data_IF_347088401763
#
_entry.id   IF_347088401763
#
_cell.length_a   1.000
_cell.length_b   1.000
_cell.length_c   1.000
_cell.angle_alpha   90.00
_cell.angle_beta   90.00
_cell.angle_gamma   90.00
#
_symmetry.space_group_name_H-M   'P 1'
#
loop_
_entity.id
_entity.type
_entity.pdbx_description
1 polymer ?
#
# COMPACT_ATOMS: atom_id res chain seq x y z
N UNK A 1 -47.51 -11.91 27.87
CA UNK A 1 -46.42 -13.42 27.45
C UNK A 1 -45.94 -12.64 25.73
N UNK A 2 -46.93 -12.02 25.09
CA UNK A 2 -46.77 -11.56 23.64
C UNK A 2 -45.47 -10.03 23.15
N UNK A 3 -45.52 -9.21 24.47
CA UNK A 3 -44.20 -8.01 24.75
C UNK A 3 -43.08 -8.79 24.77
N UNK A 4 -42.76 -9.82 25.75
CA UNK A 4 -41.74 -10.57 25.64
C UNK A 4 -40.75 -11.15 24.88
N UNK A 5 -41.53 -11.66 23.62
CA UNK A 5 -40.99 -12.31 22.77
C UNK A 5 -40.61 -11.41 21.73
N UNK A 6 -41.24 -10.27 21.75
CA UNK A 6 -40.71 -8.92 20.45
C UNK A 6 -39.44 -8.42 20.84
N UNK A 7 -39.08 -8.50 22.28
CA UNK A 7 -37.94 -7.87 22.41
C UNK A 7 -36.17 -8.59 22.44
N UNK A 8 -36.98 -10.29 22.51
CA UNK A 8 -35.95 -11.56 22.00
C UNK A 8 -35.54 -11.21 20.73
N UNK A 9 -36.63 -10.99 20.12
CA UNK A 9 -36.34 -11.22 18.38
C UNK A 9 -35.33 -9.90 17.64
N UNK A 10 -35.39 -8.47 18.65
CA UNK A 10 -34.64 -7.32 18.47
C UNK A 10 -33.51 -7.99 18.71
N UNK A 11 -32.64 -8.69 19.88
CA UNK A 11 -31.69 -8.61 20.53
C UNK A 11 -30.78 -9.78 19.17
N UNK A 12 -31.38 -10.59 18.55
CA UNK A 12 -30.55 -11.93 17.85
C UNK A 12 -30.08 -10.92 16.32
N UNK A 13 -31.01 -9.96 15.55
CA UNK A 13 -29.87 -9.29 14.58
C UNK A 13 -28.74 -8.36 14.96
N UNK A 14 -28.11 -8.57 16.33
CA UNK A 14 -26.96 -7.35 16.30
C UNK A 14 -25.51 -7.66 16.10
N UNK A 15 -25.80 -9.35 15.38
CA UNK A 15 -24.61 -10.09 15.59
C UNK A 15 -24.00 -10.15 13.94
N UNK A 16 -23.64 -8.72 13.31
CA UNK A 16 -23.03 -8.47 12.51
C UNK A 16 -21.42 -9.11 12.69
N UNK A 17 -21.43 -10.45 11.74
CA UNK A 17 -20.38 -11.35 11.23
C UNK A 17 -19.48 -9.73 10.60
N UNK A 18 -18.58 -9.41 11.68
CA UNK A 18 -17.39 -8.30 11.17
C UNK A 18 -16.44 -9.56 10.47
N UNK A 19 -16.08 -9.46 9.22
CA UNK A 19 -14.96 -10.77 8.39
C UNK A 19 -13.67 -10.24 8.85
N UNK A 20 -13.05 -10.61 9.94
CA UNK A 20 -11.94 -10.88 10.18
C UNK A 20 -10.99 -11.36 9.42
N UNK A 21 -10.91 -11.68 8.03
CA UNK A 21 -10.12 -11.77 7.42
C UNK A 21 -9.69 -10.67 6.71
N UNK A 22 -8.06 -10.91 6.45
CA UNK A 22 -7.71 -9.87 5.66
C UNK A 22 -8.07 -9.91 4.03
N UNK A 23 -8.28 -9.37 3.68
CA UNK A 23 -8.29 -8.68 2.14
C UNK A 23 -7.64 -8.97 0.78
N UNK A 24 -6.20 -8.16 2.02
CA UNK A 24 -5.00 -7.65 1.07
C UNK A 24 -4.16 -8.94 0.64
N UNK A 25 -3.93 -9.30 -0.50
CA UNK A 25 -3.92 -10.33 -1.12
C UNK A 25 -2.08 -11.31 -1.12
N UNK A 26 -1.61 -9.63 -1.39
CA UNK A 26 0.07 -9.80 -1.48
C UNK A 26 0.54 -9.32 -0.29
N UNK A 27 0.38 -9.98 1.43
CA UNK A 27 1.00 -9.51 2.38
C UNK A 27 1.93 -10.41 2.84
N UNK A 28 3.33 -10.08 2.93
CA UNK A 28 4.29 -10.90 3.21
C UNK A 28 5.47 -10.96 4.72
N UNK A 29 4.79 -11.32 5.56
CA UNK A 29 5.51 -10.96 6.67
C UNK A 29 7.23 -10.73 7.23
N UNK A 30 7.27 -11.90 5.44
CA UNK A 30 9.27 -12.66 5.53
C UNK A 30 10.10 -11.49 4.81
N UNK A 31 8.94 -10.60 4.04
CA UNK A 31 9.47 -9.85 3.28
C UNK A 31 10.32 -8.97 3.81
N UNK A 32 11.95 -8.79 2.84
CA UNK A 32 12.57 -7.37 3.59
C UNK A 32 12.74 -6.39 3.04
N UNK A 33 12.81 -5.48 3.73
CA UNK A 33 12.85 -4.29 3.36
C UNK A 33 14.20 -4.30 2.17
N UNK A 34 13.71 -3.22 0.56
CA UNK A 34 15.20 -2.94 -0.18
C UNK A 34 15.96 -2.47 0.23
N UNK A 35 17.22 -2.64 -0.31
CA UNK A 35 18.43 -1.78 0.43
C UNK A 35 18.12 -0.31 -0.32
N UNK A 36 18.09 1.05 0.44
CA UNK A 36 18.46 2.15 0.25
C UNK A 36 19.55 2.74 0.06
N UNK A 37 19.79 3.24 -1.34
CA UNK A 37 20.73 4.20 -1.98
C UNK A 37 20.00 5.45 -2.48
N UNK A 38 20.92 6.63 -2.36
CA UNK A 38 20.48 7.77 -2.52
C UNK A 38 19.41 8.37 -2.43
N UNK A 39 18.42 7.93 -1.15
CA UNK A 39 17.14 8.63 -0.80
C UNK A 39 16.11 7.46 -1.37
N UNK A 40 16.90 6.36 -2.15
CA UNK A 40 15.37 5.69 -2.51
C UNK A 40 15.12 4.11 -3.06
N UNK A 41 14.68 3.30 -2.89
CA UNK A 41 14.68 1.99 -2.71
C UNK A 41 15.81 1.20 -3.87
N UNK A 42 16.66 0.50 -3.96
CA UNK A 42 16.78 -0.37 -4.81
C UNK A 42 16.07 -1.74 -5.21
N UNK A 43 15.17 -0.96 -6.39
CA UNK A 43 14.05 -2.64 -6.84
C UNK A 43 14.66 -2.94 -7.86
N UNK A 44 14.93 -4.27 -7.43
CA UNK A 44 15.33 -5.37 -8.53
C UNK A 44 14.97 -5.86 -9.15
N UNK A 45 12.81 -5.80 -9.57
CA UNK A 45 12.66 -6.02 -10.23
C UNK A 45 10.98 -5.47 -11.06
N UNK A 46 10.47 -5.45 -11.87
CA UNK A 46 8.91 -4.95 -11.88
C UNK A 46 8.14 -5.88 -11.52
N UNK A 47 7.37 -5.82 -11.52
CA UNK A 47 5.39 -6.63 -10.57
C UNK A 47 4.81 -7.18 -12.07
N UNK A 48 5.10 -8.57 -12.31
CA UNK A 48 4.61 -9.12 -13.00
C UNK A 48 2.78 -9.49 -13.26
N UNK A 49 2.33 -9.26 -11.87
CA UNK A 49 1.07 -8.84 -11.97
C UNK A 49 0.53 -7.48 -12.30
N UNK A 50 -0.81 -7.64 -12.59
CA UNK A 50 -1.11 -6.03 -13.48
C UNK A 50 -1.97 -5.27 -12.09
N UNK A 51 -2.07 -5.80 -11.71
CA UNK A 51 -2.93 -5.35 -10.24
C UNK A 51 -1.64 -4.92 -8.92
N UNK A 52 -0.37 -4.86 -8.98
CA UNK A 52 0.33 -4.36 -8.32
C UNK A 52 0.44 -2.79 -7.52
N UNK A 53 -0.33 -2.70 -6.85
CA UNK A 53 0.12 -0.65 -6.76
C UNK A 53 -1.51 -0.52 -7.19
N UNK A 54 -2.27 -1.40 -8.23
CA UNK A 54 -3.25 -0.47 -8.93
C UNK A 54 -4.74 -1.01 -8.57
N UNK A 55 -4.78 -1.96 -7.79
CA UNK A 55 -6.35 -3.00 -6.86
C UNK A 55 -5.23 -1.91 -5.23
N UNK A 56 -6.77 -2.41 -4.89
CA UNK A 56 -6.83 -2.45 -3.02
C UNK A 56 -6.59 -3.79 -2.78
N UNK A 57 -6.40 -4.82 -3.30
CA UNK A 57 -6.63 -5.89 -2.90
C UNK A 57 -4.92 -6.69 -3.09
N UNK A 58 -4.15 -5.72 -4.08
CA UNK A 58 -2.53 -6.12 -4.41
C UNK A 58 -1.98 -4.33 -4.03
N UNK A 59 -2.50 -4.15 -3.32
CA UNK A 59 -1.18 -2.55 -2.93
C UNK A 59 0.11 -2.89 -2.65
N UNK A 60 1.13 -1.64 -3.30
CA UNK A 60 2.28 -1.82 -2.48
C UNK A 60 2.48 -2.15 -1.07
N UNK A 61 2.94 -2.99 -0.41
CA UNK A 61 3.32 -3.48 0.96
C UNK A 61 4.27 -2.70 1.79
N UNK A 62 4.58 -1.29 2.67
CA UNK A 62 5.65 -0.48 2.91
C UNK A 62 5.59 -0.57 4.39
N UNK A 63 4.66 -1.37 5.09
CA UNK A 63 4.86 -1.44 6.94
C UNK A 63 5.68 -2.52 7.36
N UNK A 64 7.07 -2.27 6.98
CA UNK A 64 8.56 -2.42 7.79
C UNK A 64 8.67 -1.90 9.04
N UNK A 65 7.80 -0.71 9.25
CA UNK A 65 8.47 0.17 10.71
C UNK A 65 7.18 -0.16 11.30
N UNK A 66 7.09 -0.20 13.18
CA UNK A 66 6.37 0.30 14.06
C UNK A 66 6.11 2.26 14.08
N UNK A 67 6.66 2.11 13.14
CA UNK A 67 7.03 4.26 13.32
C UNK A 67 6.19 5.03 12.12
N UNK A 68 5.51 5.67 12.43
CA UNK A 68 4.41 5.97 10.87
C UNK A 68 5.56 6.87 10.37
N UNK A 69 6.02 8.09 10.70
CA UNK A 69 7.21 8.88 10.21
C UNK A 69 8.27 7.77 9.53
N UNK A 70 8.41 6.59 9.80
CA UNK A 70 9.53 5.80 8.94
C UNK A 70 8.62 4.94 7.95
N UNK A 71 7.51 4.93 8.03
CA UNK A 71 6.73 4.34 6.90
C UNK A 71 6.80 5.40 5.77
N UNK A 72 6.11 6.74 6.75
CA UNK A 72 5.84 7.69 5.59
C UNK A 72 7.61 8.25 4.59
N UNK A 73 8.43 8.03 5.04
CA UNK A 73 9.63 8.17 4.14
C UNK A 73 9.78 6.85 3.30
N UNK A 74 9.56 5.70 3.78
CA UNK A 74 9.13 4.49 2.90
C UNK A 74 8.55 4.89 1.26
N UNK A 75 7.29 5.74 1.80
CA UNK A 75 6.33 5.80 0.79
C UNK A 75 7.16 6.99 -0.33
N UNK A 76 7.99 7.60 -0.02
CA UNK A 76 9.38 8.87 -0.60
C UNK A 76 10.28 8.21 -1.02
N UNK A 77 10.50 7.38 -0.51
CA UNK A 77 12.05 6.12 -1.10
C UNK A 77 11.54 5.41 -2.47
N UNK A 78 10.16 5.04 -2.42
CA UNK A 78 8.87 4.18 -3.36
C UNK A 78 9.13 4.71 -4.42
N UNK A 79 8.25 6.23 -4.62
CA UNK A 79 8.06 6.78 -5.71
C UNK A 79 9.36 7.48 -5.87
N UNK A 80 10.49 7.44 -5.27
CA UNK A 80 11.90 7.61 -5.95
C UNK A 80 12.59 6.67 -6.74
N UNK A 81 12.15 5.67 -6.61
CA UNK A 81 12.86 4.52 -7.08
C UNK A 81 12.75 3.94 -8.55
N UNK A 82 11.42 4.48 -9.06
CA UNK A 82 11.15 4.69 -10.43
C UNK A 82 11.03 6.17 -11.64
N UNK A 83 10.53 5.61 -12.36
CA UNK A 83 10.69 7.30 -13.67
C UNK A 83 9.61 6.59 -14.57
N UNK A 84 8.58 7.48 -15.08
CA UNK A 84 7.88 6.80 -16.24
C UNK A 84 8.47 6.08 -17.46
N UNK A 85 7.75 5.96 -18.41
CA UNK A 85 8.49 4.61 -19.47
C UNK A 85 9.70 5.54 -20.01
N UNK A 86 9.61 6.92 -20.55
CA UNK A 86 10.39 7.72 -21.35
C UNK A 86 11.00 8.61 -19.97
N UNK A 87 11.33 7.98 -18.67
CA UNK A 87 12.29 8.75 -18.05
C UNK A 87 11.53 10.10 -17.31
N UNK A 88 10.45 10.14 -17.53
CA UNK A 88 9.97 11.19 -16.80
C UNK A 88 9.92 11.11 -14.87
N UNK A 89 9.91 12.32 -14.85
CA UNK A 89 10.21 12.57 -13.48
C UNK A 89 8.68 12.12 -12.47
N UNK A 90 8.68 11.04 -11.93
CA UNK A 90 7.53 10.56 -10.99
C UNK A 90 7.24 11.68 -9.92
N UNK A 91 6.06 11.73 -9.19
CA UNK A 91 5.85 12.82 -8.38
C UNK A 91 4.52 12.53 -8.38
N UNK A 92 3.97 12.67 -6.73
CA UNK A 92 2.56 11.89 -6.55
C UNK A 92 1.70 12.61 -4.82
N UNK A 93 0.51 12.68 -5.27
CA UNK A 93 -0.14 13.84 -4.62
C UNK A 93 -1.11 12.72 -3.48
N UNK A 94 -1.20 12.85 -2.25
CA UNK A 94 -2.33 12.15 -1.35
C UNK A 94 -3.73 12.50 -2.01
N UNK A 95 -4.78 11.74 -2.60
CA UNK A 95 -5.96 11.51 -3.33
C UNK A 95 -6.68 11.63 -2.30
N UNK A 96 -6.86 9.99 -1.31
CA UNK A 96 -7.91 9.47 0.00
C UNK A 96 -7.13 8.67 0.41
N UNK A 97 -7.58 8.72 1.69
CA UNK A 97 -7.26 7.19 2.83
C UNK A 97 -8.91 6.44 2.57
N UNK A 98 -9.17 5.53 2.64
CA UNK A 98 -9.58 4.58 2.09
C UNK A 98 -9.72 3.19 2.29
N UNK A 99 -10.38 2.13 2.34
CA UNK A 99 -10.08 0.93 1.99
C UNK A 99 -10.04 0.58 3.27
N UNK A 100 -10.80 0.11 4.37
CA UNK A 100 -10.08 -0.04 5.72
C UNK A 100 -9.83 -1.44 5.55
N UNK A 101 -8.98 -2.49 5.97
CA UNK A 101 -8.94 -4.22 6.03
C UNK A 101 -8.79 -4.47 7.95
N UNK A 102 -8.89 -5.79 7.83
CA UNK A 102 -8.45 -6.05 9.23
C UNK A 102 -6.31 -6.14 9.20
N UNK A 103 -5.64 -5.85 10.15
CA UNK A 103 -4.79 -6.06 10.62
C UNK A 103 -4.25 -6.56 12.02
N UNK A 104 -3.14 -7.21 11.61
CA UNK A 104 -2.73 -7.45 13.01
C UNK A 104 -1.72 -7.04 13.68
N UNK A 105 -1.01 -6.12 12.54
CA UNK A 105 0.04 -5.47 12.97
C UNK A 105 0.12 -3.82 13.71
N UNK A 106 -1.59 -3.55 13.58
CA UNK A 106 -2.07 -2.34 14.15
C UNK A 106 -2.78 -2.64 15.45
N UNK A 107 -2.67 -1.84 16.97
CA UNK A 107 -3.18 -2.03 18.15
C UNK A 107 -4.58 -2.36 17.99
N UNK A 108 -5.19 -1.35 16.84
CA UNK A 108 -6.86 -1.48 16.47
C UNK A 108 -6.91 -2.43 16.08
N UNK A 109 -6.65 -3.33 15.90
CA UNK A 109 -6.72 -4.99 14.68
C UNK A 109 -7.23 -4.03 13.30
N UNK A 110 -6.85 -2.81 12.64
CA UNK A 110 -7.48 -2.58 11.06
C UNK A 110 -6.02 -1.59 11.09
N UNK A 111 -5.99 -1.55 9.94
CA UNK A 111 -5.82 -0.60 8.39
C UNK A 111 -6.17 0.06 7.77
N UNK A 112 -6.04 1.12 6.51
CA UNK A 112 -6.41 1.83 5.30
C UNK A 112 -5.22 1.74 4.82
N UNK A 113 -5.90 2.01 3.80
CA UNK A 113 -4.58 2.31 2.59
C UNK A 113 -4.92 3.74 2.12
N UNK A 114 -3.75 3.64 1.27
CA UNK A 114 -3.75 5.60 1.18
C UNK A 114 -3.53 5.06 -0.57
N UNK A 115 -4.55 6.01 -1.00
CA UNK A 115 -4.53 6.05 -2.69
C UNK A 115 -3.63 7.40 -3.15
N UNK A 116 -2.48 7.51 -3.86
CA UNK A 116 -1.69 8.38 -4.42
C UNK A 116 -2.07 8.81 -5.83
N UNK A 117 -2.65 10.01 -6.36
CA UNK A 117 -2.65 9.80 -7.88
C UNK A 117 -1.02 10.31 -8.01
N UNK A 118 -0.44 9.81 -9.58
CA UNK A 118 0.65 10.09 -10.35
C UNK A 118 0.70 10.66 -11.20
N UNK A 119 1.48 11.66 -11.47
CA UNK A 119 2.24 12.94 -11.81
C UNK A 119 3.40 12.49 -12.79
N UNK A 120 4.01 12.86 -14.35
CA UNK A 120 5.07 12.27 -14.71
C UNK A 120 5.35 14.11 -15.25
N UNK A 121 6.58 14.37 -14.94
CA UNK A 121 7.23 15.47 -15.32
C UNK A 121 5.34 16.60 -15.23
N UNK A 122 5.03 16.40 -13.71
CA UNK A 122 3.77 17.60 -13.37
C UNK A 122 2.63 17.58 -13.93
N UNK A 123 2.39 16.40 -15.33
CA UNK A 123 0.91 16.45 -16.03
C UNK A 123 0.68 14.99 -15.36
N UNK A 124 -1.26 14.96 -14.86
CA UNK A 124 -1.53 14.01 -14.43
C UNK A 124 -1.26 12.66 -15.74
N UNK A 125 -0.71 11.24 -14.83
CA UNK A 125 -0.55 10.33 -15.80
C UNK A 125 -2.03 9.79 -15.87
N UNK A 126 -3.07 9.84 -15.18
CA UNK A 126 -4.32 8.89 -14.50
C UNK A 126 -4.01 7.95 -13.89
N UNK A 127 -2.75 7.38 -13.04
CA UNK A 127 -2.50 6.46 -12.86
C UNK A 127 -2.56 6.42 -11.43
N UNK A 128 -3.35 5.81 -10.14
CA UNK A 128 -3.27 5.89 -8.96
C UNK A 128 -2.60 4.39 -8.53
N UNK A 129 -2.22 4.84 -7.49
CA UNK A 129 -1.37 3.73 -6.56
C UNK A 129 -1.64 3.66 -5.22
N UNK A 130 -2.41 2.31 -4.75
CA UNK A 130 -2.87 2.07 -3.45
C UNK A 130 -1.45 1.52 -2.86
N UNK A 131 -0.96 2.57 -1.58
CA UNK A 131 -0.14 2.53 -0.52
C UNK A 131 -0.95 1.81 1.11
N UNK A 132 0.30 0.52 1.43
CA UNK A 132 0.11 0.12 2.45
C UNK A 132 0.72 0.32 3.47
N UNK A 133 0.60 1.14 4.48
CA UNK A 133 1.55 1.19 5.25
C UNK A 133 1.32 0.39 6.59
N UNK A 134 0.86 -0.42 6.76
CA UNK A 134 0.56 -1.32 8.09
C UNK A 134 1.24 -3.03 7.67
N UNK A 135 1.17 -3.48 6.59
CA UNK A 135 1.25 -4.44 6.37
C UNK A 135 2.96 -4.54 5.44
N UNK A 136 3.47 -5.92 5.72
CA UNK A 136 4.73 -5.83 4.85
C UNK A 136 4.52 -7.08 3.50
N UNK A 137 5.36 -7.07 2.69
CA UNK A 137 5.24 -7.25 1.29
C UNK A 137 6.00 -6.88 0.52
N UNK A 138 6.62 -8.00 -0.53
CA UNK A 138 7.26 -7.91 -1.26
C UNK A 138 7.86 -6.61 -2.24
N UNK A 139 8.42 -5.35 -2.44
CA UNK A 139 8.26 -3.99 -2.87
C UNK A 139 8.89 -4.33 -4.19
N UNK A 140 8.02 -4.05 -5.38
CA UNK A 140 8.33 -3.91 -6.89
C UNK A 140 7.65 -3.04 -7.58
N UNK A 141 8.70 -2.33 -8.50
CA UNK A 141 7.56 -1.86 -9.64
C UNK A 141 6.76 -1.58 -9.83
N UNK A 142 6.06 -1.12 -9.95
CA UNK A 142 4.31 -1.33 -10.81
C UNK A 142 5.11 -1.05 -12.27
N UNK A 143 3.83 -1.74 -12.82
CA UNK A 143 3.70 -2.54 -14.23
C UNK A 143 3.47 -0.69 -14.94
N UNK A 144 4.29 -0.41 -16.19
CA UNK A 144 4.28 0.94 -16.57
C UNK A 144 5.11 1.64 -16.22
N UNK A 145 6.06 1.52 -15.12
CA UNK A 145 7.08 2.45 -14.87
C UNK A 145 8.70 1.53 -15.25
N UNK A 146 9.66 2.36 -14.95
CA UNK A 146 10.97 1.99 -15.47
C UNK A 146 11.54 2.20 -13.96
N UNK A 147 12.35 0.95 -13.76
CA UNK A 147 13.09 1.44 -12.26
C UNK A 147 13.94 2.41 -12.82
N UNK A 148 14.08 2.81 -11.91
CA UNK A 148 15.40 4.08 -11.87
C UNK A 148 16.76 3.42 -11.38
N UNK A 149 17.48 3.43 -12.32
CA UNK A 149 19.13 3.06 -11.42
C UNK A 149 19.30 3.66 -10.78
N UNK A 150 20.15 3.29 -9.50
CA UNK A 150 20.86 3.95 -8.75
C UNK A 150 22.40 4.31 -9.45
N UNK A 151 22.64 5.48 -9.75
CA UNK A 151 24.39 5.58 -9.88
C UNK A 151 24.71 5.65 -8.58
N UNK A 152 25.79 4.50 -8.91
CA UNK A 152 26.64 4.15 -7.36
C UNK A 152 27.52 5.21 -8.28
N UNK A 153 28.07 6.09 -7.19
CA UNK A 153 29.12 7.43 -7.10
C UNK A 153 30.20 6.54 -7.06
N UNK A 154 30.75 6.07 -8.61
CA UNK A 154 32.41 5.41 -8.57
C UNK A 154 32.94 6.81 -8.19
N UNK A 155 33.97 6.09 -6.80
CA UNK A 155 34.87 7.19 -6.18
C UNK A 155 36.14 5.95 -6.80
#
# INVERSE_FOLDING_TARGET
MRKLINLSFILILCVACVSTKNTIQNTDDTAVLPKIVAGQFELLETATDLQYGYSEFYPVNLGFSMYENSNNQNVNRFFNSFTGVNGEKVTYQLLETCCPFPSKRNKMGAGTLVLYEIYLDGKASNKKIYINTFEKGKIMCPKGFIIKKSETSGN
#
